data_IF_528073260340
#
_entry.id   IF_528073260340
#
_cell.length_a   1.000
_cell.length_b   1.000
_cell.length_c   1.000
_cell.angle_alpha   90.00
_cell.angle_beta   90.00
_cell.angle_gamma   90.00
#
_symmetry.space_group_name_H-M   'P 1'
#
loop_
_entity.id
_entity.type
_entity.pdbx_description
1 polymer ?
#
# COMPACT_ATOMS: atom_id res chain seq x y z
N UNK A 1 25.62 2.69 13.02
CA UNK A 1 26.27 1.21 12.24
C UNK A 1 27.49 2.25 11.43
N UNK A 2 28.61 2.20 12.04
CA UNK A 2 29.59 3.21 11.56
C UNK A 2 30.24 2.38 9.86
N UNK A 3 30.01 3.98 9.43
CA UNK A 3 29.84 3.81 7.78
C UNK A 3 31.53 3.95 7.54
N UNK A 4 32.61 2.85 7.64
CA UNK A 4 33.47 2.72 6.83
C UNK A 4 33.82 2.96 5.54
N UNK A 5 34.09 4.54 5.10
CA UNK A 5 34.21 5.31 4.25
C UNK A 5 35.52 4.81 3.65
N UNK A 6 35.64 3.49 2.16
CA UNK A 6 37.08 3.19 2.18
C UNK A 6 37.38 4.38 0.96
N UNK A 7 38.31 5.21 1.38
CA UNK A 7 38.77 6.26 0.70
C UNK A 7 40.21 5.63 -0.18
N UNK A 8 39.63 5.12 -1.31
CA UNK A 8 40.55 5.00 -2.34
C UNK A 8 41.67 6.25 -2.81
N UNK A 9 42.39 6.54 -2.55
CA UNK A 9 43.31 7.49 -2.91
C UNK A 9 44.20 7.14 -3.96
N UNK A 10 43.27 7.55 -5.14
CA UNK A 10 43.55 7.28 -6.69
C UNK A 10 44.91 8.91 -6.90
N UNK A 11 45.78 8.58 -7.22
CA UNK A 11 47.06 9.57 -7.02
C UNK A 11 46.80 9.93 -8.56
N UNK A 12 45.70 11.35 -8.33
CA UNK A 12 45.76 11.64 -9.51
C UNK A 12 47.04 12.70 -10.50
N UNK A 13 47.92 12.10 -11.21
CA UNK A 13 48.49 12.77 -12.27
C UNK A 13 47.83 14.27 -12.81
N UNK A 14 47.26 14.89 -12.40
CA UNK A 14 46.94 16.19 -13.46
C UNK A 14 47.88 16.23 -14.70
N UNK A 15 47.94 15.41 -15.23
CA UNK A 15 48.58 15.89 -16.72
C UNK A 15 47.68 16.85 -17.32
N UNK A 16 47.75 18.16 -17.73
CA UNK A 16 47.03 18.66 -18.41
C UNK A 16 47.76 18.78 -19.50
N UNK A 17 47.93 17.54 -20.32
CA UNK A 17 47.67 17.64 -21.68
C UNK A 17 46.93 18.01 -22.42
N UNK A 18 46.92 19.25 -23.03
CA UNK A 18 45.86 19.31 -24.59
C UNK A 18 46.28 17.99 -25.37
N UNK A 19 45.01 17.31 -25.22
CA UNK A 19 44.43 16.71 -26.04
C UNK A 19 44.77 16.78 -27.92
N UNK A 20 45.65 16.68 -28.53
CA UNK A 20 45.88 16.87 -30.05
C UNK A 20 44.62 15.94 -30.42
N UNK A 21 43.64 16.72 -31.48
CA UNK A 21 42.49 15.87 -31.35
C UNK A 21 42.33 14.80 -31.60
N UNK A 22 41.45 14.08 -30.57
CA UNK A 22 41.29 12.55 -30.46
C UNK A 22 40.71 11.90 -31.88
N UNK A 23 41.19 11.16 -32.55
CA UNK A 23 40.57 10.24 -33.42
C UNK A 23 40.69 8.99 -33.04
N UNK A 24 38.87 8.48 -32.37
CA UNK A 24 38.95 6.82 -32.58
C UNK A 24 38.97 6.17 -33.77
N UNK A 25 39.60 5.15 -33.45
CA UNK A 25 40.04 4.25 -34.72
C UNK A 25 38.58 4.31 -36.15
N UNK A 26 36.98 4.23 -34.89
CA UNK A 26 35.96 4.31 -35.84
C UNK A 26 36.05 5.99 -36.84
N UNK A 27 37.17 6.60 -36.78
CA UNK A 27 37.23 8.00 -37.08
C UNK A 27 36.35 9.12 -36.17
N UNK A 28 35.69 8.86 -34.87
CA UNK A 28 35.33 10.08 -34.54
C UNK A 28 36.33 10.15 -34.05
N UNK A 29 35.85 11.94 -33.86
CA UNK A 29 36.55 12.80 -33.66
C UNK A 29 36.32 13.55 -32.67
N UNK A 30 37.27 13.88 -31.31
CA UNK A 30 37.07 14.83 -29.90
C UNK A 30 37.76 15.86 -29.91
N UNK A 31 37.01 17.43 -30.30
CA UNK A 31 37.61 18.60 -30.64
C UNK A 31 37.79 19.11 -28.95
N UNK A 32 38.24 19.58 -28.65
CA UNK A 32 38.68 20.98 -27.74
C UNK A 32 38.28 19.68 -25.85
N UNK A 33 38.69 18.88 -26.26
CA UNK A 33 38.43 17.79 -24.99
C UNK A 33 39.83 17.36 -23.82
N UNK A 34 39.34 18.15 -22.87
CA UNK A 34 40.09 17.97 -21.85
C UNK A 34 39.69 16.51 -21.30
N UNK A 35 41.51 15.84 -20.88
CA UNK A 35 41.42 14.38 -19.78
C UNK A 35 40.85 14.95 -18.43
N UNK A 36 39.79 14.34 -18.27
CA UNK A 36 39.51 14.63 -16.93
C UNK A 36 40.10 13.65 -16.00
N UNK A 37 40.00 12.19 -16.49
CA UNK A 37 40.54 11.25 -15.46
C UNK A 37 40.96 10.18 -16.83
N UNK A 38 42.16 9.40 -16.10
CA UNK A 38 42.15 7.96 -16.84
C UNK A 38 42.16 6.78 -15.62
N UNK A 39 41.40 5.76 -16.63
CA UNK A 39 41.04 4.12 -16.03
C UNK A 39 41.51 3.24 -16.73
N UNK A 40 41.39 2.50 -15.95
CA UNK A 40 42.90 1.23 -16.66
C UNK A 40 41.85 0.74 -18.02
N UNK A 41 40.76 0.84 -18.34
CA UNK A 41 40.32 0.76 -19.52
C UNK A 41 39.96 1.64 -20.56
N UNK A 42 39.75 2.72 -20.03
CA UNK A 42 39.57 4.26 -20.97
C UNK A 42 39.89 5.73 -20.35
N UNK A 43 39.78 6.48 -21.49
CA UNK A 43 39.80 8.19 -20.72
C UNK A 43 38.77 8.88 -20.48
N UNK A 44 38.41 9.59 -19.55
CA UNK A 44 36.94 10.03 -19.38
C UNK A 44 37.60 11.54 -19.82
N UNK A 45 36.84 11.76 -20.87
CA UNK A 45 37.12 13.27 -21.33
C UNK A 45 35.72 14.33 -20.87
N UNK A 46 36.24 15.33 -20.92
CA UNK A 46 35.54 16.77 -20.35
C UNK A 46 35.36 17.56 -21.84
N UNK A 47 34.65 17.20 -22.33
CA UNK A 47 34.08 18.51 -23.25
C UNK A 47 33.35 19.28 -23.31
N UNK A 48 32.97 20.40 -24.38
CA UNK A 48 32.04 21.18 -24.40
C UNK A 48 30.62 20.82 -24.36
N UNK A 49 30.07 19.33 -24.61
CA UNK A 49 28.91 19.16 -24.20
C UNK A 49 28.77 17.76 -23.28
N UNK A 50 29.83 17.93 -22.51
CA UNK A 50 29.69 16.78 -21.24
C UNK A 50 31.02 15.97 -21.10
N UNK A 51 30.28 14.92 -20.10
CA UNK A 51 31.83 14.21 -19.63
C UNK A 51 31.48 12.71 -20.39
N UNK A 52 32.37 12.17 -21.17
CA UNK A 52 32.72 10.81 -21.71
C UNK A 52 33.56 10.18 -21.78
N UNK A 53 33.44 8.83 -21.40
CA UNK A 53 34.36 8.05 -21.77
C UNK A 53 34.91 6.99 -22.93
N UNK A 54 36.00 7.54 -23.36
CA UNK A 54 36.71 6.73 -24.41
C UNK A 54 37.19 5.50 -23.68
N UNK A 55 36.64 4.33 -24.04
CA UNK A 55 37.94 3.59 -24.35
C UNK A 55 39.32 3.18 -24.73
N UNK A 56 40.25 2.48 -24.23
CA UNK A 56 41.16 2.53 -24.80
C UNK A 56 41.26 1.84 -25.84
N UNK A 57 40.31 0.43 -26.12
CA UNK A 57 40.49 -0.23 -26.92
C UNK A 57 39.88 0.07 -28.61
N UNK A 58 39.43 1.94 -28.26
CA UNK A 58 38.71 2.17 -29.64
C UNK A 58 39.90 3.40 -29.67
N UNK A 59 40.86 3.43 -29.17
CA UNK A 59 41.73 4.53 -29.65
C UNK A 59 43.16 4.00 -30.38
N UNK A 60 44.11 4.84 -31.05
CA UNK A 60 45.34 5.09 -31.92
C UNK A 60 46.32 3.95 -30.78
N UNK A 61 47.29 3.84 -31.34
CA UNK A 61 48.44 2.76 -30.84
C UNK A 61 49.51 3.87 -29.84
N UNK A 62 49.57 4.84 -30.29
CA UNK A 62 50.13 5.90 -29.86
C UNK A 62 49.74 6.54 -28.83
N UNK A 63 48.18 6.53 -28.96
CA UNK A 63 47.48 7.45 -27.43
C UNK A 63 47.66 6.34 -26.72
N UNK A 64 47.08 5.11 -26.97
CA UNK A 64 47.42 4.18 -25.81
C UNK A 64 49.05 3.34 -24.75
N UNK A 65 49.77 4.24 -25.85
CA UNK A 65 51.26 3.92 -25.24
C UNK A 65 51.44 5.34 -24.29
N UNK A 66 50.95 6.70 -24.86
CA UNK A 66 50.88 7.51 -24.13
C UNK A 66 50.52 7.55 -22.49
N UNK A 67 49.55 6.89 -22.60
CA UNK A 67 48.52 7.00 -21.23
C UNK A 67 48.57 5.71 -20.47
N UNK A 68 49.89 4.52 -21.25
CA UNK A 68 50.26 3.35 -20.37
C UNK A 68 49.21 2.72 -20.37
N UNK A 69 48.31 2.23 -21.38
CA UNK A 69 47.34 0.83 -21.10
C UNK A 69 47.97 -0.41 -21.22
N UNK A 70 47.47 -0.85 -20.21
CA UNK A 70 47.71 -2.56 -19.57
C UNK A 70 46.01 -3.19 -20.26
N UNK A 71 46.13 -3.90 -21.18
CA UNK A 71 45.15 -5.15 -21.61
C UNK A 71 44.71 -5.73 -19.95
N UNK A 72 45.37 -6.23 -19.44
CA UNK A 72 44.76 -7.04 -18.38
C UNK A 72 44.54 -6.38 -17.44
N UNK A 73 44.82 -5.68 -16.65
CA UNK A 73 44.35 -4.11 -15.92
C UNK A 73 42.66 -3.61 -16.14
N UNK A 74 42.47 -3.65 -17.35
CA UNK A 74 41.43 -3.03 -18.64
C UNK A 74 40.67 -4.51 -18.39
N UNK A 75 40.73 -5.30 -18.40
CA UNK A 75 39.85 -6.16 -18.53
C UNK A 75 39.43 -6.78 -16.92
N UNK A 76 40.14 -6.78 -15.95
CA UNK A 76 39.95 -6.95 -14.56
C UNK A 76 39.17 -5.73 -14.11
N UNK A 77 39.32 -4.51 -14.33
CA UNK A 77 38.83 -3.43 -14.12
C UNK A 77 37.18 -3.30 -14.32
N UNK A 78 37.27 -3.71 -15.52
CA UNK A 78 35.82 -3.66 -16.76
C UNK A 78 35.09 -4.62 -16.20
N UNK A 79 35.65 -5.83 -15.58
CA UNK A 79 34.60 -6.98 -15.24
C UNK A 79 34.22 -6.27 -13.88
N UNK A 80 34.80 -6.28 -12.99
CA UNK A 80 34.39 -5.38 -11.71
C UNK A 80 33.21 -4.76 -11.54
N UNK A 81 33.57 -3.29 -12.88
CA UNK A 81 32.76 -2.58 -12.70
C UNK A 81 31.50 -3.09 -13.37
N UNK A 82 31.22 -4.17 -14.51
CA UNK A 82 30.18 -5.03 -14.92
C UNK A 82 29.72 -5.34 -13.92
N UNK A 83 30.50 -6.45 -12.68
CA UNK A 83 29.74 -7.07 -11.64
C UNK A 83 29.05 -5.98 -10.80
N UNK A 84 29.95 -4.79 -10.00
CA UNK A 84 28.99 -3.95 -9.21
C UNK A 84 27.92 -2.92 -10.12
N UNK A 85 27.77 -2.96 -10.64
CA UNK A 85 26.29 -2.20 -11.47
C UNK A 85 25.46 -3.22 -11.56
N UNK A 86 25.84 -4.60 -11.82
CA UNK A 86 24.73 -5.80 -11.54
C UNK A 86 24.14 -5.85 -10.27
N UNK A 87 24.92 -6.17 -9.13
CA UNK A 87 24.94 -5.85 -7.77
C UNK A 87 23.99 -4.43 -7.56
N UNK A 88 24.87 -3.40 -7.96
CA UNK A 88 23.39 -2.33 -7.71
C UNK A 88 22.52 -2.37 -7.77
N UNK A 89 22.21 -2.76 -9.53
CA UNK A 89 20.80 -2.99 -9.92
C UNK A 89 19.85 -3.87 -9.09
N UNK A 90 20.55 -4.85 -8.94
CA UNK A 90 19.54 -6.14 -8.35
C UNK A 90 19.26 -5.80 -6.61
N UNK A 91 20.63 -4.55 -6.09
CA UNK A 91 19.77 -3.92 -4.67
C UNK A 91 18.81 -3.47 -4.59
N UNK A 92 19.12 -2.45 -5.76
CA UNK A 92 17.86 -1.53 -6.26
C UNK A 92 16.63 -1.84 -6.07
N UNK A 93 16.27 -3.05 -7.07
CA UNK A 93 15.71 -3.85 -7.18
C UNK A 93 14.40 -4.39 -5.92
N UNK A 94 15.50 -5.51 -5.24
CA UNK A 94 15.17 -5.77 -4.09
C UNK A 94 14.67 -4.97 -3.08
N UNK A 95 15.23 -3.53 -2.98
CA UNK A 95 14.95 -2.61 -1.70
C UNK A 95 13.41 -2.39 -2.54
N UNK A 96 13.18 -2.02 -3.91
CA UNK A 96 11.64 -1.37 -4.45
C UNK A 96 10.80 -2.87 -4.33
N UNK A 97 11.35 -3.66 -4.10
CA UNK A 97 10.32 -5.18 -4.21
C UNK A 97 10.33 -4.91 -2.46
N UNK A 98 10.83 -4.76 -1.63
CA UNK A 98 10.87 -4.65 -0.05
C UNK A 98 10.16 -3.56 0.01
N UNK A 99 10.03 -2.39 -0.48
CA UNK A 99 9.14 -1.27 -0.05
C UNK A 99 7.65 -1.30 -0.95
N UNK A 100 7.86 -1.86 -2.51
CA UNK A 100 6.05 -2.06 -2.73
C UNK A 100 5.74 -3.28 -1.42
N UNK A 101 6.35 -4.44 -0.93
CA UNK A 101 5.87 -4.98 -0.45
C UNK A 101 4.71 -4.33 1.42
N UNK A 102 5.92 -3.58 1.90
CA UNK A 102 5.58 -2.82 2.81
C UNK A 102 4.34 -2.26 2.38
N UNK A 103 4.44 -1.47 1.81
CA UNK A 103 3.37 -0.73 1.42
C UNK A 103 1.93 -1.22 1.08
N UNK A 104 1.76 -2.81 -0.02
CA UNK A 104 1.23 -3.39 0.29
C UNK A 104 0.66 -4.04 1.39
N UNK A 105 1.01 -4.23 2.71
CA UNK A 105 0.95 -4.59 4.07
C UNK A 105 0.18 -3.85 4.52
N UNK A 106 1.25 -2.37 4.54
CA UNK A 106 0.19 -1.27 5.08
C UNK A 106 -1.22 -0.98 4.53
N UNK A 107 -1.15 -0.72 3.61
CA UNK A 107 -2.46 -0.82 3.01
C UNK A 107 -3.73 -1.74 3.33
N UNK A 108 -3.26 -3.22 3.19
CA UNK A 108 -4.02 -4.42 3.55
C UNK A 108 -4.35 -4.19 5.20
N UNK A 109 -3.16 -3.89 5.85
CA UNK A 109 -3.92 -3.34 7.36
C UNK A 109 -4.47 -2.54 7.80
N UNK A 110 -4.78 -1.36 6.37
CA UNK A 110 -5.22 -0.22 7.11
C UNK A 110 -6.72 -0.20 6.06
N UNK A 111 -6.84 -1.07 5.47
CA UNK A 111 -8.18 -1.59 4.70
C UNK A 111 -8.95 -2.57 5.23
N UNK A 112 -8.03 -3.41 6.25
CA UNK A 112 -8.99 -4.32 7.38
C UNK A 112 -9.48 -3.34 8.72
N UNK A 113 -8.74 -2.50 8.82
CA UNK A 113 -9.08 -1.99 10.31
C UNK A 113 -10.36 -0.71 9.31
N UNK A 114 -10.34 -0.48 8.84
CA UNK A 114 -11.32 0.42 8.35
C UNK A 114 -12.52 -0.82 7.94
N UNK A 115 -12.54 -1.76 7.38
CA UNK A 115 -13.65 -3.19 7.23
C UNK A 115 -14.39 -3.04 8.67
N UNK A 116 -13.00 -3.74 9.59
CA UNK A 116 -14.03 -4.00 11.33
C UNK A 116 -14.69 -2.89 11.26
N UNK A 117 -13.83 -1.49 11.46
CA UNK A 117 -14.84 -0.49 11.61
C UNK A 117 -16.45 -0.36 11.22
N UNK A 118 -16.58 -0.29 10.00
CA UNK A 118 -17.43 -0.06 9.06
C UNK A 118 -18.54 -1.45 9.47
N UNK A 119 -17.70 -2.93 9.63
CA UNK A 119 -18.35 -4.02 10.57
C UNK A 119 -18.97 -3.62 11.85
N UNK A 120 -18.44 -2.97 12.90
CA UNK A 120 -18.91 -2.72 14.04
C UNK A 120 -20.20 -1.31 13.90
N UNK A 121 -19.93 -0.74 13.12
CA UNK A 121 -20.48 0.37 12.84
C UNK A 121 -22.01 -0.35 12.29
N UNK A 122 -22.26 -0.89 11.30
CA UNK A 122 -23.56 -1.78 11.15
C UNK A 122 -24.16 -2.70 11.33
N UNK A 123 -23.47 -3.37 12.91
CA UNK A 123 -23.78 -4.26 14.11
C UNK A 123 -24.54 -3.10 14.73
N UNK A 124 -23.22 -2.02 14.92
CA UNK A 124 -24.46 -1.16 15.73
C UNK A 124 -25.39 -0.45 15.47
N UNK A 125 -25.71 -0.35 13.98
CA UNK A 125 -26.93 0.07 13.49
C UNK A 125 -28.07 -0.80 13.18
N UNK A 126 -28.20 -1.79 12.83
CA UNK A 126 -28.72 -3.11 13.03
C UNK A 126 -29.52 -2.90 14.48
N UNK A 127 -28.59 -3.41 15.43
CA UNK A 127 -29.10 -3.43 16.46
C UNK A 127 -30.35 -2.43 17.30
N UNK A 128 -29.60 -1.28 16.96
CA UNK A 128 -30.51 -0.01 17.45
C UNK A 128 -31.92 -0.21 16.63
N UNK A 129 -31.77 -0.89 15.33
CA UNK A 129 -32.94 -0.79 14.40
C UNK A 129 -33.75 -2.36 14.76
N UNK A 130 -33.45 -3.32 15.44
CA UNK A 130 -34.21 -3.97 16.26
C UNK A 130 -34.53 -3.73 17.17
N UNK A 131 -33.77 -3.07 18.20
CA UNK A 131 -33.99 -2.22 19.80
C UNK A 131 -35.72 -1.54 18.99
N UNK A 132 -35.50 -0.92 17.87
CA UNK A 132 -36.78 -0.03 17.55
C UNK A 132 -38.30 -0.80 17.38
N UNK A 133 -37.66 -1.97 16.46
CA UNK A 133 -38.84 -2.80 16.08
C UNK A 133 -39.44 -3.80 17.12
N UNK A 134 -38.93 -4.08 18.07
CA UNK A 134 -38.72 -4.76 19.47
C UNK A 134 -39.80 -4.14 20.30
N UNK A 135 -39.23 -2.59 20.74
CA UNK A 135 -40.12 -1.43 21.42
C UNK A 135 -41.80 -1.11 20.77
N UNK A 136 -41.71 -0.91 19.35
CA UNK A 136 -43.11 -0.87 18.09
C UNK A 136 -43.86 -1.87 18.70
N UNK A 137 -43.18 -3.72 18.50
CA UNK A 137 -43.95 -4.66 18.53
C UNK A 137 -44.32 -4.96 20.18
N UNK A 138 -43.69 -4.24 21.53
CA UNK A 138 -44.43 -4.58 22.85
C UNK A 138 -45.53 -3.21 22.29
N UNK A 139 -45.26 -2.25 21.88
CA UNK A 139 -46.52 -1.45 21.91
C UNK A 139 -48.06 -1.46 21.70
N UNK A 140 -47.48 -2.10 20.33
CA UNK A 140 -48.63 -3.34 19.42
C UNK A 140 -49.26 -4.09 19.90
N UNK A 141 -48.06 -5.20 20.46
CA UNK A 141 -49.08 -5.66 22.15
C UNK A 141 -49.93 -5.83 22.81
N UNK A 142 -48.92 -4.82 23.33
CA UNK A 142 -49.71 -3.95 24.47
C UNK A 142 -51.35 -3.74 23.92
N UNK A 143 -51.37 -2.92 22.87
CA UNK A 143 -53.06 -2.75 22.07
C UNK A 143 -53.96 -3.61 21.88
N UNK A 144 -53.04 -4.76 21.28
CA UNK A 144 -53.83 -5.60 21.16
C UNK A 144 -54.13 -6.59 22.11
N UNK A 145 -53.43 -6.54 23.41
CA UNK A 145 -54.42 -7.16 24.55
C UNK A 145 -54.92 -5.98 25.51
N UNK A 146 -55.62 -4.80 25.22
CA UNK A 146 -56.85 -3.98 25.64
C UNK A 146 -57.93 -4.51 25.34
N UNK A 147 -58.96 -4.92 26.28
CA UNK A 147 -60.29 -4.74 25.86
C UNK A 147 -60.81 -3.71 25.04
N UNK A 148 -61.71 -4.25 23.66
CA UNK A 148 -62.71 -3.50 22.68
C UNK A 148 -63.36 -2.12 23.43
N UNK A 149 -63.66 -1.40 22.71
CA UNK A 149 -64.58 -0.15 23.01
C UNK A 149 -66.00 -0.49 24.25
N UNK A 150 -65.67 0.09 25.56
CA UNK A 150 -66.82 -0.29 26.38
C UNK A 150 -68.31 0.12 25.34
N UNK A 151 -69.34 -0.81 26.18
CA UNK A 151 -70.71 -0.14 25.92
C UNK A 151 -71.72 -0.76 27.05
N UNK A 152 -72.85 -0.53 27.13
CA UNK A 152 -73.57 -0.93 28.15
C UNK A 152 -75.04 -1.98 27.51
N UNK A 153 -75.01 -2.97 28.35
CA UNK A 153 -75.83 -4.21 27.86
C UNK A 153 -76.44 -5.18 28.57
N UNK A 154 -76.78 -6.35 28.24
CA UNK A 154 -77.56 -6.92 29.12
C UNK A 154 -78.86 -6.84 29.29
N UNK A 155 -79.91 -7.22 30.45
CA UNK A 155 -81.32 -8.19 30.10
C UNK A 155 -82.15 -6.62 30.59
N UNK A 156 -81.08 -5.74 31.63
CA UNK A 156 -81.42 -4.18 32.18
C UNK A 156 -80.69 -2.84 31.67
N UNK A 157 -79.86 -3.20 30.11
CA UNK A 157 -78.80 -2.16 30.03
C UNK A 157 -77.93 -1.55 30.75
N UNK A 158 -77.41 -1.93 32.20
CA UNK A 158 -76.84 -1.74 32.98
C UNK A 158 -75.29 -2.19 33.41
N UNK A 159 -75.23 -3.71 32.18
CA UNK A 159 -74.16 -4.11 32.52
C UNK A 159 -73.17 -3.57 31.79
N UNK A 160 -71.74 -3.11 31.99
CA UNK A 160 -70.95 -2.28 31.54
C UNK A 160 -70.27 -4.00 30.39
N UNK A 161 -70.01 -3.86 29.26
CA UNK A 161 -68.98 -4.73 28.52
C UNK A 161 -68.09 -4.29 27.38
N UNK A 162 -67.89 -5.21 26.73
CA UNK A 162 -66.29 -4.59 25.83
C UNK A 162 -66.39 -5.43 24.69
N UNK A 163 -66.85 -4.82 23.41
CA UNK A 163 -66.49 -4.95 22.03
C UNK A 163 -65.09 -6.29 22.38
N UNK A 164 -64.90 -7.07 20.87
CA UNK A 164 -63.93 -7.74 21.13
C UNK A 164 -62.93 -6.74 20.25
N UNK A 165 -61.71 -6.86 20.38
CA UNK A 165 -60.51 -6.00 20.03
C UNK A 165 -60.35 -6.68 18.93
N UNK A 166 -60.46 -5.79 17.95
CA UNK A 166 -60.15 -6.30 16.45
C UNK A 166 -58.51 -6.62 16.43
N UNK A 167 -57.14 -6.17 16.78
CA UNK A 167 -56.27 -6.15 16.80
C UNK A 167 -55.90 -7.53 18.11
N UNK A 168 -56.67 -8.69 18.91
CA UNK A 168 -56.77 -9.49 19.35
C UNK A 168 -56.23 -11.06 18.23
N UNK A 169 -56.70 -11.18 17.52
CA UNK A 169 -56.55 -12.38 16.48
C UNK A 169 -55.18 -12.18 16.32
N UNK A 170 -54.52 -11.11 16.06
CA UNK A 170 -52.84 -11.04 15.60
C UNK A 170 -51.60 -11.11 16.49
N UNK A 171 -52.19 -11.52 17.92
CA UNK A 171 -51.66 -11.51 19.48
C UNK A 171 -50.54 -12.68 18.79
N UNK A 172 -50.92 -13.93 18.41
CA UNK A 172 -49.69 -14.75 17.89
C UNK A 172 -48.85 -14.90 17.18
N UNK A 173 -49.28 -13.98 16.08
CA UNK A 173 -47.60 -13.43 15.24
C UNK A 173 -47.02 -12.59 16.01
N UNK A 174 -47.81 -11.34 16.64
CA UNK A 174 -47.07 -10.48 16.93
C UNK A 174 -45.88 -11.32 18.36
N UNK A 175 -46.39 -12.18 19.10
CA UNK A 175 -46.23 -12.66 19.35
C UNK A 175 -44.68 -13.41 19.35
N UNK A 176 -44.94 -13.99 17.94
CA UNK A 176 -43.90 -15.16 17.44
C UNK A 176 -42.56 -13.92 16.31
N UNK A 177 -43.17 -12.60 16.01
CA UNK A 177 -42.23 -12.02 15.53
C UNK A 177 -41.40 -10.93 16.62
N UNK A 178 -41.74 -10.99 17.50
CA UNK A 178 -40.90 -10.27 19.05
C UNK A 178 -40.27 -11.15 18.93
N UNK A 179 -40.53 -12.38 19.57
CA UNK A 179 -39.52 -13.51 19.53
C UNK A 179 -37.98 -13.89 18.35
N UNK A 180 -38.60 -13.52 17.33
CA UNK A 180 -37.86 -13.89 15.98
C UNK A 180 -36.72 -12.47 16.21
N UNK A 181 -37.66 -10.86 16.62
CA UNK A 181 -36.31 -10.13 16.81
C UNK A 181 -35.67 -9.95 18.07
N UNK A 182 -36.16 -10.29 19.29
CA UNK A 182 -35.24 -10.42 20.39
C UNK A 182 -34.41 -12.06 20.30
N UNK A 183 -34.31 -12.97 19.44
CA UNK A 183 -33.37 -13.72 18.99
C UNK A 183 -32.04 -13.01 17.70
N UNK A 184 -32.80 -12.60 16.84
CA UNK A 184 -31.71 -11.49 16.32
C UNK A 184 -30.93 -10.52 17.10
N UNK A 185 -31.31 -9.88 18.00
CA UNK A 185 -30.61 -8.38 18.64
C UNK A 185 -29.62 -9.08 19.73
N UNK A 186 -29.97 -10.14 20.14
CA UNK A 186 -29.03 -10.87 20.51
C UNK A 186 -27.79 -11.60 20.23
N UNK A 187 -28.41 -11.74 18.93
CA UNK A 187 -27.33 -12.75 18.45
C UNK A 187 -26.47 -11.40 17.56
N UNK A 188 -26.91 -10.22 17.08
CA UNK A 188 -26.25 -9.01 16.58
C UNK A 188 -25.70 -8.74 17.66
N UNK A 189 -25.69 -8.48 19.36
CA UNK A 189 -25.21 -8.26 20.50
C UNK A 189 -23.57 -8.98 20.57
N UNK A 190 -23.71 -10.45 20.24
CA UNK A 190 -22.73 -11.54 20.54
C UNK A 190 -21.79 -11.06 19.61
N UNK A 191 -22.18 -10.83 18.38
CA UNK A 191 -21.55 -9.98 17.63
C UNK A 191 -20.72 -8.76 17.54
N UNK A 192 -21.60 -7.90 18.03
CA UNK A 192 -20.43 -6.72 18.53
C UNK A 192 -19.68 -6.81 19.82
N UNK A 193 -19.82 -7.41 21.00
CA UNK A 193 -19.21 -7.88 21.72
C UNK A 193 -17.96 -8.65 21.36
N UNK A 194 -18.31 -9.48 20.21
CA UNK A 194 -17.00 -10.10 19.58
C UNK A 194 -15.73 -9.21 18.87
N UNK A 195 -16.53 -7.89 18.13
CA UNK A 195 -15.97 -7.71 17.25
C UNK A 195 -15.37 -6.56 18.22
N UNK A 196 -15.73 -6.09 19.58
CA UNK A 196 -14.88 -4.94 20.46
C UNK A 196 -13.76 -5.51 21.64
N UNK A 197 -13.68 -6.71 21.36
CA UNK A 197 -12.77 -7.83 22.01
C UNK A 197 -11.20 -7.56 21.35
#
# INVERSE_FOLDING_TARGET
>A
MSTKVLTFSILSFISAVFADDFKTLNGKEYKDATVSRVEPDGIVLKTKSGVIKVYFTELPKDVQERFHYDSEKAASYSSEQAANYTAYQKQQEETRRQQANADAKNKAIFAEQQAATHRTQALQARYNELQKQEDDLLLQIGQAQQPGPAYYGGKDNKTLLHHPNPQKPQLPFLQSHLSDVRHEKSEVRKQLEKAQR
#
